data_IF_016819823050
#
_entry.id   IF_016819823050
#
_cell.length_a   1.000
_cell.length_b   1.000
_cell.length_c   1.000
_cell.angle_alpha   90.00
_cell.angle_beta   90.00
_cell.angle_gamma   90.00
#
_symmetry.space_group_name_H-M   'P 1'
#
loop_
_entity.id
_entity.type
_entity.pdbx_description
1 polymer ?
#
# COMPACT_ATOMS: atom_id res chain seq x y z
N UNK A 1 -7.93 -5.94 -33.86
CA UNK A 1 -7.39 -4.94 -33.36
C UNK A 1 -7.60 -4.46 -31.84
N UNK A 2 -6.79 -5.16 -30.62
CA UNK A 2 -7.09 -4.21 -29.34
C UNK A 2 -7.22 -3.34 -29.13
N UNK A 3 -7.69 -2.23 -29.20
CA UNK A 3 -7.41 -1.14 -28.73
C UNK A 3 -6.52 -0.68 -27.64
N UNK A 4 -5.47 0.44 -28.32
CA UNK A 4 -4.40 1.02 -27.38
C UNK A 4 -4.42 1.68 -25.78
N UNK A 5 -5.89 0.91 -25.40
CA UNK A 5 -6.79 1.55 -24.35
C UNK A 5 -5.76 0.94 -22.80
N UNK A 6 -5.67 -0.72 -23.22
CA UNK A 6 -5.27 -1.59 -22.29
C UNK A 6 -3.44 -1.72 -22.04
N UNK A 7 -3.12 -1.19 -23.26
CA UNK A 7 -1.75 -1.27 -22.90
C UNK A 7 -0.94 -0.48 -21.29
N UNK A 8 -1.76 0.79 -21.36
CA UNK A 8 -1.55 2.03 -20.32
C UNK A 8 -2.11 2.14 -19.00
N UNK A 9 -2.90 1.30 -18.75
CA UNK A 9 -3.64 0.64 -17.47
C UNK A 9 -2.34 -0.18 -15.96
N UNK A 10 -2.02 -1.12 -17.37
CA UNK A 10 -0.45 -1.72 -15.91
C UNK A 10 0.49 -0.84 -15.69
N UNK A 11 1.13 0.24 -16.88
CA UNK A 11 1.88 0.90 -16.61
C UNK A 11 1.66 2.10 -15.23
N UNK A 12 0.12 2.42 -15.55
CA UNK A 12 -0.10 3.60 -14.21
C UNK A 12 -0.44 2.88 -12.81
N UNK A 13 -0.54 1.46 -13.03
CA UNK A 13 -0.88 1.03 -11.26
C UNK A 13 0.84 0.36 -10.63
N UNK A 14 1.94 1.21 -10.89
CA UNK A 14 3.31 0.84 -10.99
C UNK A 14 3.68 1.73 -9.52
N UNK A 15 3.22 3.41 -9.17
CA UNK A 15 3.70 3.72 -8.27
C UNK A 15 2.25 4.61 -7.45
N UNK A 16 2.56 4.80 -6.22
CA UNK A 16 1.96 5.34 -5.73
C UNK A 16 0.92 6.67 -6.59
N UNK A 17 1.12 7.43 -7.42
CA UNK A 17 0.15 8.67 -7.88
C UNK A 17 -0.53 7.61 -9.00
N UNK A 18 -0.47 6.85 -9.58
CA UNK A 18 -1.16 6.06 -10.98
C UNK A 18 -1.65 5.35 -10.33
N UNK A 19 -1.45 4.79 -8.69
CA UNK A 19 -3.05 3.95 -8.02
C UNK A 19 -4.06 4.83 -7.59
N UNK A 20 -3.75 6.54 -7.29
CA UNK A 20 -4.77 7.41 -7.02
C UNK A 20 -5.23 7.91 -8.50
N UNK A 21 -4.72 7.89 -9.34
CA UNK A 21 -5.33 8.47 -10.50
C UNK A 21 -6.52 7.24 -10.83
N UNK A 22 -5.88 5.98 -10.77
CA UNK A 22 -7.01 4.85 -10.84
C UNK A 22 -8.21 5.19 -9.88
N UNK A 23 -7.71 5.16 -8.61
CA UNK A 23 -9.18 5.48 -7.58
C UNK A 23 -9.76 6.55 -8.16
N UNK A 24 -9.98 7.62 -8.86
CA UNK A 24 -10.25 8.65 -9.04
C UNK A 24 -11.54 8.45 -10.21
N UNK A 25 -10.86 7.37 -10.71
CA UNK A 25 -11.71 6.68 -12.01
C UNK A 25 -12.92 5.38 -11.89
N UNK A 26 -12.78 4.92 -10.21
CA UNK A 26 -13.32 3.52 -10.11
C UNK A 26 -14.65 4.27 -9.32
N UNK A 27 -15.52 3.15 -9.36
CA UNK A 27 -16.27 3.62 -7.93
C UNK A 27 -16.27 3.66 -6.92
N UNK A 28 -16.71 4.23 -6.08
CA UNK A 28 -16.39 4.89 -4.49
C UNK A 28 -15.83 3.46 -3.41
N UNK A 29 -16.83 2.50 -4.18
CA UNK A 29 -16.74 0.97 -3.13
C UNK A 29 -15.65 0.39 -3.67
N UNK A 30 -15.03 0.74 -4.99
CA UNK A 30 -13.79 -0.07 -5.50
C UNK A 30 -12.62 0.57 -4.79
N UNK A 31 -12.42 1.76 -4.96
CA UNK A 31 -11.53 3.39 -4.24
C UNK A 31 -11.43 2.75 -2.65
N UNK A 32 -12.09 2.45 -1.92
CA UNK A 32 -12.28 2.28 -1.14
C UNK A 32 -11.49 0.63 -0.71
N UNK A 33 -12.08 -0.20 -1.32
CA UNK A 33 -11.22 -1.75 -1.80
C UNK A 33 -9.83 -1.76 -1.42
N UNK A 34 -9.37 -0.82 -2.93
CA UNK A 34 -8.18 -0.85 -3.38
C UNK A 34 -7.19 0.28 -2.15
N UNK A 35 -7.67 0.86 -1.33
CA UNK A 35 -7.50 2.11 -0.12
C UNK A 35 -6.48 1.25 0.86
N UNK A 36 -7.80 0.25 1.18
CA UNK A 36 -7.66 -0.69 2.52
C UNK A 36 -6.93 -1.95 1.74
N UNK A 37 -6.77 -2.58 0.87
CA UNK A 37 -5.44 -3.21 0.37
C UNK A 37 -4.23 -2.88 0.06
N UNK A 38 -3.87 -1.23 -0.09
CA UNK A 38 -2.75 -0.88 0.17
C UNK A 38 -2.35 -0.71 1.44
N UNK A 39 -2.89 -0.04 2.28
CA UNK A 39 -3.08 -0.28 3.77
C UNK A 39 -2.46 -1.44 4.15
N UNK A 40 -3.19 -2.54 3.78
CA UNK A 40 -2.87 -4.34 4.62
C UNK A 40 -1.21 -4.25 3.64
N UNK A 41 -1.24 -4.07 2.33
CA UNK A 41 0.14 -4.19 1.86
C UNK A 41 1.31 -3.46 2.49
N UNK A 42 1.15 -2.11 2.79
CA UNK A 42 2.47 -1.44 3.09
C UNK A 42 2.53 -2.07 4.30
N UNK A 43 1.42 -1.80 5.64
CA UNK A 43 1.40 -2.67 6.93
C UNK A 43 2.34 -3.99 7.01
N UNK A 44 1.94 -4.98 6.00
CA UNK A 44 2.27 -6.13 5.90
C UNK A 44 4.12 -6.52 5.54
N UNK A 45 4.04 -5.23 4.32
CA UNK A 45 5.71 -5.55 4.51
C UNK A 45 6.52 -4.85 5.29
N UNK A 46 6.09 -3.78 5.99
CA UNK A 46 7.05 -3.05 6.82
C UNK A 46 7.60 -4.03 8.16
N UNK A 47 6.46 -4.99 8.47
CA UNK A 47 6.32 -5.76 9.66
C UNK A 47 7.53 -6.80 9.07
N UNK A 48 7.09 -7.39 7.85
CA UNK A 48 7.91 -8.53 7.01
C UNK A 48 9.65 -8.06 7.36
N UNK A 49 9.49 -6.65 6.95
CA UNK A 49 11.03 -5.96 7.27
C UNK A 49 11.79 -5.93 8.31
N UNK A 50 10.92 -5.99 9.27
CA UNK A 50 11.38 -5.38 10.85
C UNK A 50 11.46 -6.89 11.17
N UNK A 51 10.59 -7.88 10.89
CA UNK A 51 10.77 -9.33 11.19
C UNK A 51 12.42 -9.86 10.74
N UNK A 52 12.54 -9.43 9.27
CA UNK A 52 13.87 -9.59 9.25
C UNK A 52 14.98 -9.22 9.77
N UNK A 53 14.77 -8.31 10.09
CA UNK A 53 15.60 -7.26 10.70
C UNK A 53 15.81 -8.05 12.09
N UNK A 54 14.90 -8.19 13.13
CA UNK A 54 14.45 -8.49 14.61
C UNK A 54 13.94 -9.68 14.50
N UNK A 55 14.04 -11.04 14.25
CA UNK A 55 13.18 -12.12 14.34
C UNK A 55 12.23 -12.46 15.48
N UNK A 56 13.02 -11.94 16.96
CA UNK A 56 12.27 -12.34 17.96
C UNK A 56 11.31 -11.13 18.36
N UNK A 57 11.34 -9.97 17.65
CA UNK A 57 10.70 -8.87 18.33
C UNK A 57 8.97 -8.57 17.75
N UNK A 58 8.09 -8.97 18.80
CA UNK A 58 6.45 -9.22 18.54
C UNK A 58 6.00 -8.29 17.83
N UNK A 59 5.04 -8.66 16.66
CA UNK A 59 4.05 -7.66 15.77
C UNK A 59 3.98 -6.54 16.41
N UNK A 60 3.17 -6.74 17.76
CA UNK A 60 2.56 -5.52 18.39
C UNK A 60 3.50 -4.83 18.81
N UNK A 61 5.12 -5.04 19.61
CA UNK A 61 5.96 -3.41 19.40
C UNK A 61 6.85 -3.23 18.30
N UNK A 62 6.78 -3.51 17.11
CA UNK A 62 6.69 -3.23 15.59
C UNK A 62 5.69 -2.36 15.40
N UNK A 63 4.31 -2.68 15.82
CA UNK A 63 3.46 -1.83 15.74
C UNK A 63 3.48 -0.44 16.63
N UNK A 64 3.74 -0.52 17.62
CA UNK A 64 4.29 0.44 18.90
C UNK A 64 5.04 1.51 18.24
N UNK A 65 6.19 0.78 17.65
CA UNK A 65 7.32 1.41 17.41
C UNK A 65 6.86 2.87 16.09
N UNK A 66 6.32 1.85 14.76
CA UNK A 66 5.64 2.59 13.77
C UNK A 66 5.05 3.82 14.20
N UNK A 67 4.04 3.65 15.28
CA UNK A 67 2.90 4.45 15.87
C UNK A 67 4.40 5.91 16.86
N UNK A 68 5.03 5.72 17.34
CA UNK A 68 6.23 6.40 17.66
C UNK A 68 6.89 7.09 17.26
N UNK A 69 7.11 6.58 15.91
CA UNK A 69 7.85 7.14 14.90
C UNK A 69 7.51 8.46 14.85
N UNK A 70 5.44 7.73 13.91
CA UNK A 70 4.83 9.02 13.41
C UNK A 70 4.26 10.29 14.10
N UNK A 71 4.24 10.02 15.36
CA UNK A 71 4.16 10.84 16.51
C UNK A 71 4.88 11.87 17.28
N UNK A 72 6.52 11.33 16.58
CA UNK A 72 7.63 12.44 16.83
C UNK A 72 7.65 13.79 15.53
N UNK A 73 6.96 14.15 15.00
CA UNK A 73 7.05 14.98 13.48
C UNK A 73 6.20 16.23 14.32
#
# INVERSE_FOLDING_TARGET
MTSDSDKNFRKIARDFKGRIELMNRIPAEASISLFFELCNFNLNNYIKIEKERYPDKSIKDIIIKMYKINNKK
#
